data_IF_038685651957
#
_entry.id   IF_038685651957
#
_cell.length_a   1.000
_cell.length_b   1.000
_cell.length_c   1.000
_cell.angle_alpha   90.00
_cell.angle_beta   90.00
_cell.angle_gamma   90.00
#
_symmetry.space_group_name_H-M   'P 1'
#
loop_
_entity.id
_entity.type
_entity.pdbx_description
1 polymer ?
#
# COMPACT_ATOMS: atom_id res chain seq x y z
N UNK A 1 -13.61 -9.19 -27.64
CA UNK A 1 -14.62 -9.29 -26.51
C UNK A 1 -15.01 -9.81 -25.18
N UNK A 2 -14.52 -9.43 -24.30
CA UNK A 2 -15.03 -9.07 -22.81
C UNK A 2 -15.09 -7.73 -22.44
N UNK A 3 -16.17 -7.28 -21.21
CA UNK A 3 -16.24 -6.24 -20.88
C UNK A 3 -15.79 -5.64 -19.54
N UNK A 4 -15.06 -4.28 -19.61
CA UNK A 4 -14.22 -3.92 -18.33
C UNK A 4 -15.73 -3.39 -17.40
N UNK A 5 -15.66 -3.79 -16.22
CA UNK A 5 -16.01 -3.70 -15.18
C UNK A 5 -15.74 -2.67 -14.30
N UNK A 6 -15.92 -1.90 -14.25
CA UNK A 6 -15.50 -0.41 -13.20
C UNK A 6 -16.33 -0.26 -12.29
N UNK A 7 -16.57 -0.64 -10.69
CA UNK A 7 -16.63 -0.28 -9.58
C UNK A 7 -15.85 0.83 -8.42
N UNK A 8 -16.20 1.97 -8.35
CA UNK A 8 -15.75 2.92 -7.71
C UNK A 8 -16.47 2.75 -5.94
N UNK A 9 -15.94 2.45 -5.16
CA UNK A 9 -16.33 2.47 -3.73
C UNK A 9 -15.71 4.18 -3.39
N UNK A 10 -16.41 4.46 -3.00
CA UNK A 10 -16.44 5.97 -2.33
C UNK A 10 -17.61 5.45 -0.94
N UNK A 11 -16.73 5.67 0.05
CA UNK A 11 -17.47 5.50 1.34
C UNK A 11 -17.37 6.71 2.01
N UNK A 12 -18.51 7.33 2.21
CA UNK A 12 -18.55 8.28 2.87
C UNK A 12 -20.13 8.26 3.31
N UNK A 13 -19.86 8.07 4.67
CA UNK A 13 -21.24 8.33 6.48
C UNK A 13 -22.39 8.60 5.66
N UNK A 14 -23.15 7.42 7.26
CA UNK A 14 -24.60 7.35 6.80
C UNK A 14 -24.74 8.76 7.53
N UNK A 15 -25.70 9.67 7.18
CA UNK A 15 -26.61 10.07 7.92
C UNK A 15 -28.30 10.17 7.17
N UNK A 16 -28.76 9.40 8.10
CA UNK A 16 -30.83 9.16 7.98
C UNK A 16 -31.45 9.96 9.25
N UNK A 17 -31.71 11.30 8.59
CA UNK A 17 -32.59 11.81 9.55
C UNK A 17 -33.96 10.76 9.64
N UNK A 18 -34.40 10.34 10.72
CA UNK A 18 -35.83 10.36 11.09
C UNK A 18 -36.09 11.01 11.91
N UNK A 19 -37.19 12.18 11.06
CA UNK A 19 -38.01 13.01 11.77
C UNK A 19 -39.66 12.37 11.87
N UNK A 20 -39.98 12.14 13.28
CA UNK A 20 -41.11 11.83 13.57
C UNK A 20 -41.51 13.09 14.72
N UNK A 21 -42.61 13.70 14.23
CA UNK A 21 -42.87 14.90 14.93
C UNK A 21 -44.04 14.24 16.35
N UNK A 22 -43.75 14.44 16.96
CA UNK A 22 -44.92 14.39 18.32
C UNK A 22 -44.75 15.19 19.64
N UNK A 23 -45.81 15.92 19.61
CA UNK A 23 -45.81 17.35 20.53
C UNK A 23 -46.92 16.75 22.07
N UNK A 24 -45.93 16.89 22.94
CA UNK A 24 -46.89 16.91 23.90
C UNK A 24 -46.03 17.55 25.69
N UNK A 25 -46.17 18.75 25.52
CA UNK A 25 -46.67 19.56 27.19
C UNK A 25 -46.14 19.47 28.29
N UNK A 26 -45.31 20.40 28.49
CA UNK A 26 -45.59 21.08 30.05
C UNK A 26 -45.13 20.23 31.43
N UNK A 27 -44.40 20.82 32.53
CA UNK A 27 -44.88 20.49 33.97
C UNK A 27 -43.27 20.70 34.24
N UNK A 28 -43.14 21.69 35.41
CA UNK A 28 -41.57 22.29 36.25
C UNK A 28 -41.75 21.61 37.86
N UNK A 29 -40.63 22.02 38.14
CA UNK A 29 -39.89 21.73 39.26
C UNK A 29 -39.25 21.08 40.16
N UNK A 30 -38.51 21.35 40.69
CA UNK A 30 -37.83 20.83 41.91
C UNK A 30 -36.06 19.70 41.75
N UNK A 31 -35.31 20.45 42.23
CA UNK A 31 -34.17 20.68 43.19
C UNK A 31 -33.76 18.50 43.06
N UNK A 32 -31.66 18.54 43.45
CA UNK A 32 -31.52 18.31 44.61
C UNK A 32 -29.85 17.78 44.29
N UNK A 33 -28.72 18.73 44.60
CA UNK A 33 -27.77 18.28 45.42
C UNK A 33 -26.85 17.04 44.90
N UNK A 34 -25.73 17.70 43.99
CA UNK A 34 -24.33 17.48 44.69
C UNK A 34 -23.82 16.32 45.25
N UNK A 35 -23.22 15.60 44.63
CA UNK A 35 -21.80 14.11 45.01
C UNK A 35 -20.78 13.94 44.19
N UNK A 36 -19.38 15.24 43.80
CA UNK A 36 -18.69 15.15 43.30
C UNK A 36 -17.52 13.88 43.82
N UNK A 37 -17.89 12.74 43.01
CA UNK A 37 -17.16 12.25 43.57
C UNK A 37 -16.23 11.96 42.22
N UNK A 38 -15.06 12.60 42.51
CA UNK A 38 -13.15 12.44 42.08
C UNK A 38 -13.13 11.34 42.31
N UNK A 39 -13.25 10.00 40.68
CA UNK A 39 -12.58 9.21 40.58
C UNK A 39 -11.19 9.87 39.48
N UNK A 40 -9.53 10.06 40.38
CA UNK A 40 -9.07 9.89 39.61
C UNK A 40 -8.39 8.59 39.11
N UNK A 41 -9.11 9.27 37.61
CA UNK A 41 -8.50 8.42 36.36
C UNK A 41 -6.75 8.63 35.83
N UNK A 42 -6.41 7.15 36.89
CA UNK A 42 -5.22 6.84 36.14
C UNK A 42 -4.88 6.81 34.88
N UNK A 43 -3.92 7.82 34.61
CA UNK A 43 -3.35 7.92 33.23
C UNK A 43 -2.93 6.73 32.73
N UNK A 44 -3.55 6.02 31.89
CA UNK A 44 -3.33 4.83 31.00
C UNK A 44 -2.59 5.94 30.03
N UNK A 45 -1.27 5.71 29.84
CA UNK A 45 -0.31 5.98 28.72
C UNK A 45 -0.62 5.33 27.60
N UNK A 46 -1.60 5.69 26.81
CA UNK A 46 -1.98 5.00 25.28
C UNK A 46 -0.87 5.15 24.65
N UNK A 47 0.31 4.35 25.23
CA UNK A 47 1.47 3.50 23.81
C UNK A 47 1.25 3.66 23.07
N UNK A 48 0.65 4.82 21.99
CA UNK A 48 0.23 4.38 20.53
C UNK A 48 0.89 3.80 19.65
N UNK A 49 0.26 2.61 19.56
CA UNK A 49 0.91 1.26 18.71
C UNK A 49 1.31 2.34 17.69
N UNK A 50 2.20 2.50 17.28
CA UNK A 50 3.12 2.72 16.30
C UNK A 50 2.68 1.50 15.35
N UNK A 51 2.03 1.56 14.26
CA UNK A 51 1.48 0.72 12.70
C UNK A 51 2.87 0.99 12.28
N UNK A 52 3.60 -0.32 12.59
CA UNK A 52 4.17 -0.48 11.61
C UNK A 52 3.46 -0.92 9.55
N UNK A 53 3.03 -0.29 9.49
CA UNK A 53 2.16 0.20 8.11
C UNK A 53 3.64 0.55 7.43
N UNK A 54 4.32 0.16 7.21
CA UNK A 54 5.39 0.28 5.99
C UNK A 54 5.08 1.13 4.87
N UNK A 55 4.51 2.35 5.34
CA UNK A 55 4.23 3.46 4.25
C UNK A 55 5.69 3.79 3.35
N UNK A 56 5.86 2.75 2.39
CA UNK A 56 7.00 4.01 1.40
C UNK A 56 6.67 4.71 1.21
N UNK A 57 7.70 5.56 1.38
CA UNK A 57 7.89 6.89 1.09
C UNK A 57 7.99 7.07 -0.47
N UNK A 58 6.91 7.30 -0.80
CA UNK A 58 6.15 7.63 -2.24
C UNK A 58 6.66 8.88 -2.94
N UNK A 59 7.89 8.83 -3.35
CA UNK A 59 8.58 10.10 -4.26
C UNK A 59 9.43 9.27 -5.19
N UNK A 60 8.66 9.37 -6.40
CA UNK A 60 9.32 8.27 -7.56
C UNK A 60 10.35 9.55 -8.24
N UNK A 61 11.65 9.91 -8.20
CA UNK A 61 12.21 10.09 -8.77
C UNK A 61 12.54 9.32 -10.25
N UNK A 62 12.05 7.96 -9.67
CA UNK A 62 11.91 7.09 -10.72
C UNK A 62 11.00 5.94 -11.08
N UNK A 63 10.26 5.83 -12.29
CA UNK A 63 9.07 5.42 -12.82
C UNK A 63 9.19 4.26 -12.95
N UNK A 64 8.13 3.69 -13.29
CA UNK A 64 8.37 2.13 -13.91
C UNK A 64 7.65 2.01 -15.70
N UNK A 65 8.24 1.21 -16.37
CA UNK A 65 7.77 1.07 -18.24
C UNK A 65 8.31 -0.47 -18.26
N UNK A 66 6.91 -0.68 -18.22
CA UNK A 66 6.53 -2.26 -19.19
C UNK A 66 6.98 -1.87 -20.39
N UNK A 67 7.57 -3.51 -21.15
CA UNK A 67 8.25 -3.71 -22.50
C UNK A 67 7.88 -5.23 -22.62
N UNK A 68 6.73 -5.37 -23.30
CA UNK A 68 6.55 -7.16 -23.76
C UNK A 68 5.40 -7.35 -23.35
N UNK A 69 4.50 -8.29 -22.96
CA UNK A 69 3.49 -8.67 -22.97
C UNK A 69 3.49 -9.37 -21.79
N UNK A 70 2.65 -9.27 -20.32
CA UNK A 70 2.61 -9.82 -19.05
C UNK A 70 2.68 -11.50 -19.84
N UNK A 71 3.14 -12.50 -18.79
CA UNK A 71 3.22 -13.39 -18.62
C UNK A 71 4.10 -14.15 -20.02
N UNK A 72 4.56 -13.50 -20.59
CA UNK A 72 5.76 -13.93 -21.74
C UNK A 72 7.07 -13.63 -21.41
N UNK A 73 8.17 -14.29 -22.16
CA UNK A 73 9.67 -14.70 -21.88
C UNK A 73 10.68 -13.27 -22.42
N UNK A 74 9.29 -12.61 -23.03
CA UNK A 74 9.68 -11.06 -23.61
C UNK A 74 9.31 -10.17 -22.78
N UNK A 75 8.97 -9.82 -21.85
CA UNK A 75 8.37 -8.76 -20.70
C UNK A 75 9.89 -9.05 -19.99
N UNK A 76 9.67 -7.17 -19.70
CA UNK A 76 10.64 -6.70 -19.07
C UNK A 76 9.94 -5.34 -18.17
N UNK A 77 10.34 -5.22 -16.61
CA UNK A 77 9.59 -3.67 -16.18
C UNK A 77 11.63 -3.48 -16.10
N UNK A 78 11.92 -2.07 -16.71
CA UNK A 78 12.71 -1.12 -16.70
C UNK A 78 12.02 0.24 -15.50
N UNK A 79 13.22 0.69 -15.47
CA UNK A 79 12.76 2.10 -13.92
C UNK A 79 13.70 2.88 -15.45
N UNK A 80 12.76 3.90 -15.11
CA UNK A 80 13.27 5.14 -16.14
C UNK A 80 13.15 6.51 -14.77
N UNK A 81 14.00 7.43 -15.82
CA UNK A 81 13.93 8.71 -14.71
C UNK A 81 13.05 9.68 -15.53
N UNK A 82 12.65 10.80 -14.49
CA UNK A 82 11.82 12.03 -15.24
C UNK A 82 11.62 12.17 -16.65
N UNK A 83 13.60 12.15 -16.73
CA UNK A 83 13.19 12.56 -18.53
C UNK A 83 13.37 11.15 -19.43
N UNK A 84 12.61 10.49 -18.65
CA UNK A 84 12.58 8.78 -19.69
C UNK A 84 14.03 8.18 -20.28
N UNK A 85 15.01 8.39 -19.32
CA UNK A 85 15.98 7.72 -19.67
C UNK A 85 16.12 6.05 -18.68
N UNK A 86 16.47 5.04 -19.68
CA UNK A 86 16.55 3.98 -18.58
C UNK A 86 17.00 3.88 -17.49
N UNK A 87 17.34 3.49 -16.22
CA UNK A 87 18.05 3.60 -14.70
C UNK A 87 18.30 2.37 -14.42
N UNK A 88 19.41 1.57 -13.97
CA UNK A 88 19.89 0.14 -13.68
C UNK A 88 19.27 0.41 -12.00
N UNK A 89 18.27 -0.49 -11.56
CA UNK A 89 17.63 -0.47 -10.41
C UNK A 89 18.96 -1.28 -9.41
N UNK A 90 19.96 -1.80 -9.96
CA UNK A 90 21.23 -2.10 -9.77
C UNK A 90 22.79 -1.27 -9.10
N UNK A 91 22.60 -0.22 -10.33
CA UNK A 91 23.88 0.57 -10.10
C UNK A 91 23.26 1.52 -9.76
N UNK A 92 22.27 2.47 -10.73
CA UNK A 92 22.07 3.78 -10.13
C UNK A 92 21.15 3.97 -8.93
N UNK A 93 20.37 3.10 -8.68
CA UNK A 93 19.46 3.43 -7.39
C UNK A 93 20.59 3.29 -6.05
N UNK A 94 20.33 4.61 -5.72
CA UNK A 94 21.16 4.83 -4.06
C UNK A 94 20.79 3.82 -3.13
N UNK A 95 21.22 2.81 -2.64
CA UNK A 95 20.88 1.84 -1.63
C UNK A 95 20.39 3.07 -0.05
N UNK A 96 21.03 3.95 0.35
CA UNK A 96 20.76 4.62 1.53
C UNK A 96 20.83 6.45 1.00
N UNK A 97 19.20 6.52 1.63
CA UNK A 97 18.63 7.67 1.42
C UNK A 97 18.94 9.27 2.37
N UNK A 98 19.46 8.19 3.38
CA UNK A 98 20.08 9.14 4.61
C UNK A 98 19.25 8.86 6.07
N UNK A 99 19.42 9.15 7.18
CA UNK A 99 19.14 8.93 8.27
C UNK A 99 18.83 7.37 8.52
N UNK A 100 19.82 6.54 8.37
CA UNK A 100 19.77 5.64 8.36
C UNK A 100 18.33 4.75 7.59
N UNK A 101 17.82 5.05 6.32
CA UNK A 101 16.72 4.49 5.59
C UNK A 101 17.01 4.60 4.65
N UNK A 102 17.00 2.94 3.82
CA UNK A 102 17.40 2.27 2.82
C UNK A 102 15.91 1.81 1.35
N UNK A 103 16.87 1.82 0.23
CA UNK A 103 15.89 2.24 -0.43
C UNK A 103 15.96 0.10 -0.67
N UNK A 104 14.48 -0.18 -1.34
CA UNK A 104 13.91 -1.45 -1.51
C UNK A 104 13.35 -1.65 -2.68
N UNK A 105 14.54 -2.44 -3.49
CA UNK A 105 13.66 -2.96 -4.77
C UNK A 105 12.46 -4.06 -4.94
N UNK A 106 11.52 -3.81 -4.98
CA UNK A 106 10.53 -5.02 -4.93
C UNK A 106 10.77 -5.61 -5.99
N UNK A 107 10.94 -6.89 -5.99
CA UNK A 107 11.45 -7.85 -7.20
C UNK A 107 9.74 -8.46 -7.40
N UNK A 108 9.54 -9.21 -6.27
CA UNK A 108 8.23 -9.79 -6.30
C UNK A 108 7.09 -9.53 -5.08
N UNK A 109 6.17 -8.36 -5.51
CA UNK A 109 4.87 -7.98 -4.81
C UNK A 109 4.82 -9.11 -4.04
N UNK A 110 3.73 -8.82 -2.78
CA UNK A 110 2.94 -9.19 -1.83
C UNK A 110 1.66 -10.15 -2.27
N UNK A 111 1.63 -11.87 -2.40
CA UNK A 111 0.21 -12.24 -2.73
C UNK A 111 0.83 -12.73 -4.21
N UNK A 112 1.86 -12.70 -4.73
CA UNK A 112 2.27 -13.28 -5.90
C UNK A 112 2.93 -14.63 -5.61
N UNK A 113 3.35 -15.14 -7.05
CA UNK A 113 4.39 -16.60 -7.01
C UNK A 113 4.68 -16.59 -8.44
N UNK A 114 5.05 -15.07 -9.33
CA UNK A 114 5.57 -15.09 -9.99
C UNK A 114 7.20 -14.73 -9.63
N UNK A 115 8.01 -15.96 -10.25
CA UNK A 115 9.66 -15.93 -9.44
C UNK A 115 10.13 -14.65 -10.64
N UNK A 116 9.78 -13.09 -10.21
CA UNK A 116 10.53 -11.96 -10.91
C UNK A 116 12.20 -11.85 -9.99
N UNK A 117 12.96 -11.38 -10.90
CA UNK A 117 14.13 -11.58 -10.69
C UNK A 117 14.91 -10.27 -11.31
N UNK A 118 16.00 -9.30 -10.62
CA UNK A 118 16.77 -8.60 -11.55
C UNK A 118 17.84 -9.20 -12.63
N UNK A 119 17.78 -8.68 -14.27
CA UNK A 119 18.29 -9.56 -15.08
C UNK A 119 19.80 -8.83 -14.95
N UNK A 120 20.76 -8.98 -14.23
CA UNK A 120 21.89 -8.69 -14.19
C UNK A 120 22.46 -9.10 -15.09
N UNK A 121 22.39 -9.66 -16.45
CA UNK A 121 22.87 -10.42 -17.39
C UNK A 121 22.34 -9.06 -18.64
N UNK A 122 21.03 -8.18 -18.73
CA UNK A 122 20.48 -7.58 -19.18
C UNK A 122 21.32 -5.99 -19.28
N UNK A 123 21.26 -5.30 -20.01
CA UNK A 123 21.60 -3.69 -19.98
C UNK A 123 20.62 -3.10 -18.88
N UNK A 124 20.61 -2.03 -18.18
CA UNK A 124 19.81 -1.35 -17.32
C UNK A 124 19.25 -2.84 -16.52
N UNK A 125 20.11 -3.45 -16.19
CA UNK A 125 19.56 -4.57 -15.24
C UNK A 125 17.56 -4.74 -15.39
N UNK A 126 16.61 -4.76 -16.27
CA UNK A 126 15.37 -4.85 -16.00
C UNK A 126 15.37 -5.83 -15.06
N UNK A 127 14.25 -5.79 -14.53
CA UNK A 127 12.94 -7.02 -13.78
C UNK A 127 12.13 -7.82 -14.54
N UNK A 128 12.97 -9.27 -14.96
CA UNK A 128 11.93 -10.26 -16.03
C UNK A 128 11.94 -11.49 -14.71
N UNK A 129 11.00 -12.54 -15.55
CA UNK A 129 10.86 -13.75 -14.65
C UNK A 129 11.82 -14.81 -14.89
N UNK A 130 12.18 -15.42 -13.91
CA UNK A 130 13.05 -16.31 -14.22
C UNK A 130 12.31 -17.47 -15.18
N UNK A 131 13.25 -17.99 -15.43
CA UNK A 131 13.11 -19.29 -16.77
C UNK A 131 13.73 -20.82 -16.26
N UNK A 132 12.57 -21.39 -16.34
CA UNK A 132 13.36 -22.78 -16.14
C UNK A 132 12.97 -24.22 -16.97
N UNK A 133 13.85 -24.50 -17.74
CA UNK A 133 13.17 -25.32 -19.11
C UNK A 133 12.12 -24.82 -20.45
N UNK A 134 13.10 -23.49 -20.22
CA UNK A 134 12.15 -22.58 -21.18
C UNK A 134 10.86 -22.42 -21.30
N UNK A 135 10.72 -22.43 -19.97
CA UNK A 135 9.33 -22.39 -19.07
C UNK A 135 9.41 -20.97 -18.32
N UNK A 136 8.11 -20.29 -17.64
CA UNK A 136 8.33 -19.23 -16.72
C UNK A 136 8.16 -19.57 -15.88
N UNK A 137 8.93 -18.89 -14.90
CA UNK A 137 8.75 -19.88 -13.43
C UNK A 137 7.72 -19.46 -12.03
N UNK A 138 7.18 -20.22 -11.70
CA UNK A 138 6.51 -19.90 -10.41
C UNK A 138 7.03 -20.40 -9.31
N UNK A 139 6.79 -19.81 -8.46
CA UNK A 139 6.84 -20.59 -7.00
C UNK A 139 5.67 -21.78 -6.71
N UNK A 140 5.69 -22.38 -5.69
CA UNK A 140 4.66 -23.50 -5.76
C UNK A 140 3.56 -22.78 -4.46
N UNK A 141 4.08 -21.77 -4.14
CA UNK A 141 2.73 -20.88 -3.37
C UNK A 141 3.40 -19.32 -3.26
N UNK A 142 2.29 -18.57 -2.54
CA UNK A 142 2.45 -16.81 -2.97
C UNK A 142 3.19 -16.62 -1.97
N UNK A 143 4.11 -15.80 -2.50
CA UNK A 143 4.71 -15.33 -0.93
C UNK A 143 3.79 -13.65 -0.97
N UNK A 144 3.82 -13.68 1.07
CA UNK A 144 3.12 -13.20 1.64
C UNK A 144 3.80 -11.64 2.19
N UNK A 145 4.68 -11.21 1.84
CA UNK A 145 5.01 -10.15 1.84
C UNK A 145 6.01 -9.68 0.81
N UNK A 146 6.58 -8.12 0.60
CA UNK A 146 7.39 -7.65 -0.41
C UNK A 146 8.68 -7.69 -0.17
#
# INVERSE_FOLDING_TARGET
MATARVLTVANTSCLLSKTTSFLAKQGPYSTSLCFTRRRAASSLSSSSRRSFACTAIYNPEVQIKEEGLPETLDYRVFFVDRAGQKVSPWHDIPLQVGNGVFNFVVEIPKESSAKMELATDEPHTPIKQDTKKGKLRYYPYNINWN
#
